data_IF_056313297727
#
_entry.id   IF_056313297727
#
_cell.length_a   1.000
_cell.length_b   1.000
_cell.length_c   1.000
_cell.angle_alpha   90.00
_cell.angle_beta   90.00
_cell.angle_gamma   90.00
#
_symmetry.space_group_name_H-M   'P 1'
#
loop_
_entity.id
_entity.type
_entity.pdbx_description
1 polymer ?
#
# COMPACT_ATOMS: atom_id res chain seq x y z
N UNK A 1 18.65 -1.73 18.78
CA UNK A 1 17.46 -0.76 17.99
C UNK A 1 16.45 -1.84 17.77
N UNK A 2 14.88 -1.62 18.18
CA UNK A 2 14.24 -2.77 17.51
C UNK A 2 13.74 -2.06 15.74
N UNK A 3 14.14 -2.92 14.98
CA UNK A 3 13.78 -2.45 13.40
C UNK A 3 12.55 -1.98 13.44
N UNK A 4 12.10 -0.88 11.88
CA UNK A 4 10.69 -0.76 11.65
C UNK A 4 10.92 -1.51 10.28
N UNK A 5 9.61 -2.27 9.97
CA UNK A 5 9.00 -3.04 8.50
C UNK A 5 9.00 -2.16 8.02
N UNK A 6 8.97 -1.85 6.65
CA UNK A 6 8.59 -1.16 5.48
C UNK A 6 7.84 -2.16 4.54
N UNK A 7 6.81 -1.65 3.77
CA UNK A 7 5.82 -2.45 2.98
C UNK A 7 5.66 -1.70 1.78
N UNK A 8 6.20 -1.23 0.36
CA UNK A 8 6.34 -0.45 -0.37
C UNK A 8 6.19 -1.29 -1.77
N UNK A 9 5.50 -0.63 -2.80
CA UNK A 9 5.59 -0.86 -4.29
C UNK A 9 5.95 0.31 -4.98
N UNK A 10 6.88 0.53 -5.99
CA UNK A 10 7.08 1.29 -6.83
C UNK A 10 5.97 2.11 -7.50
N UNK A 11 4.79 1.18 -7.53
CA UNK A 11 3.39 1.75 -8.77
C UNK A 11 3.15 2.64 -7.26
N UNK A 12 2.82 2.24 -6.00
CA UNK A 12 2.22 3.51 -5.29
C UNK A 12 2.94 4.54 -4.75
N UNK A 13 4.60 4.22 -4.79
CA UNK A 13 5.66 5.27 -4.16
C UNK A 13 5.36 5.53 -2.77
N UNK A 14 4.41 5.18 -1.61
CA UNK A 14 4.57 5.48 -0.13
C UNK A 14 3.11 3.66 0.09
N UNK A 15 3.39 3.79 1.34
CA UNK A 15 2.80 2.28 1.35
C UNK A 15 2.76 2.24 3.11
N UNK A 16 3.17 0.92 3.62
CA UNK A 16 2.75 0.79 5.09
C UNK A 16 3.77 0.63 5.84
N UNK A 17 4.22 0.83 7.34
CA UNK A 17 5.02 0.31 7.76
C UNK A 17 4.52 0.53 9.49
N UNK A 18 5.74 -0.28 10.29
CA UNK A 18 5.50 -0.65 11.32
C UNK A 18 6.32 0.80 12.52
N UNK A 19 5.74 0.94 13.54
CA UNK A 19 6.33 2.30 14.18
C UNK A 19 7.77 1.99 15.33
N UNK A 20 8.19 2.90 15.42
CA UNK A 20 9.49 2.25 16.85
C UNK A 20 8.89 2.28 17.99
N UNK A 21 7.60 2.67 18.14
CA UNK A 21 6.52 2.29 19.59
C UNK A 21 5.79 1.03 19.47
N UNK A 22 5.78 0.21 18.32
CA UNK A 22 5.18 -0.83 18.26
C UNK A 22 5.48 -1.97 18.57
N UNK A 23 5.12 -2.75 19.17
CA UNK A 23 5.82 -4.24 19.58
C UNK A 23 6.97 -4.69 18.37
N UNK A 24 8.27 -5.13 19.52
CA UNK A 24 9.57 -5.12 18.10
C UNK A 24 9.14 -6.34 17.20
N UNK A 25 8.09 -7.51 17.55
CA UNK A 25 7.50 -8.48 16.86
C UNK A 25 6.88 -8.54 15.86
N UNK A 26 6.30 -6.87 15.91
CA UNK A 26 5.24 -6.92 14.78
C UNK A 26 5.77 -6.07 13.36
N UNK A 27 6.80 -6.23 13.81
CA UNK A 27 7.96 -5.65 12.15
C UNK A 27 8.68 -6.95 11.90
N UNK A 28 8.67 -7.85 12.37
CA UNK A 28 8.75 -9.77 12.01
C UNK A 28 7.44 -10.33 11.19
N UNK A 29 5.99 -9.83 11.35
CA UNK A 29 5.23 -10.54 11.09
C UNK A 29 4.08 -9.51 10.45
N UNK A 30 4.26 -8.14 10.40
CA UNK A 30 3.34 -7.14 10.13
C UNK A 30 3.64 -5.94 8.96
N UNK A 31 2.97 -5.97 8.06
CA UNK A 31 3.16 -4.30 7.43
C UNK A 31 3.00 -3.22 8.39
N UNK A 32 2.26 -3.44 9.13
CA UNK A 32 2.05 -2.25 9.95
C UNK A 32 0.35 -0.93 9.49
N UNK A 33 0.62 -0.08 9.70
CA UNK A 33 -0.31 1.01 9.21
C UNK A 33 -0.21 1.85 7.92
N UNK A 34 -0.62 2.66 7.73
CA UNK A 34 -0.87 3.35 6.68
C UNK A 34 -0.06 4.48 6.68
N UNK A 35 0.63 5.49 6.17
CA UNK A 35 1.29 6.37 5.87
C UNK A 35 0.83 7.54 5.92
N UNK A 36 0.73 8.89 6.40
CA UNK A 36 -0.06 10.13 5.58
C UNK A 36 0.19 10.01 4.28
N UNK A 37 -1.52 10.16 3.72
CA UNK A 37 -1.86 10.36 2.15
C UNK A 37 -1.75 8.73 1.58
N UNK A 38 -1.99 7.61 2.72
CA UNK A 38 -1.87 6.07 2.01
C UNK A 38 -3.21 5.92 2.36
N UNK A 39 -4.25 5.64 1.39
CA UNK A 39 -5.02 4.48 2.01
C UNK A 39 -4.93 3.80 1.38
N UNK A 40 -5.59 2.37 2.32
CA UNK A 40 -5.45 1.04 1.84
C UNK A 40 -6.53 -0.05 2.23
N UNK A 41 -7.15 -0.85 1.49
CA UNK A 41 -7.85 -1.58 1.09
C UNK A 41 -7.88 -3.01 0.69
N UNK A 42 -8.66 -4.10 1.67
CA UNK A 42 -8.62 -5.54 1.21
C UNK A 42 -9.57 -5.89 0.46
N UNK A 43 -9.80 -6.73 -1.16
CA UNK A 43 -10.61 -6.81 -1.37
C UNK A 43 -10.66 -8.45 -1.94
N UNK A 44 -12.18 -8.92 -2.00
CA UNK A 44 -12.35 -9.99 -2.93
C UNK A 44 -12.08 -10.16 -4.04
N UNK A 45 -11.89 -11.01 -4.42
CA UNK A 45 -12.03 -11.36 -6.08
C UNK A 45 -13.17 -10.70 -7.07
N UNK A 46 -14.45 -9.98 -6.59
CA UNK A 46 -15.59 -9.58 -6.64
C UNK A 46 -15.27 -7.87 -6.53
N UNK A 47 -14.03 -7.52 -6.15
CA UNK A 47 -13.65 -5.97 -6.09
C UNK A 47 -13.97 -5.02 -5.00
N UNK A 48 -15.77 -6.23 -3.71
CA UNK A 48 -15.82 -5.63 -2.79
C UNK A 48 -14.81 -5.73 -1.44
N UNK A 49 -14.58 -4.79 -1.10
CA UNK A 49 -14.18 -4.52 0.53
C UNK A 49 -14.39 -5.36 1.63
N UNK A 50 -13.14 -5.85 2.01
CA UNK A 50 -13.50 -6.62 3.41
C UNK A 50 -13.30 -6.44 4.17
N UNK A 51 -13.49 -6.56 5.66
CA UNK A 51 -13.39 -6.48 6.91
C UNK A 51 -11.84 -6.32 7.50
N UNK A 52 -11.70 -6.06 8.49
CA UNK A 52 -10.17 -6.15 9.05
C UNK A 52 -10.07 -7.46 9.25
N UNK A 53 -10.94 -9.08 9.48
CA UNK A 53 -9.90 -10.11 8.66
C UNK A 53 -10.40 -10.62 7.88
N UNK A 54 -10.76 -10.25 6.78
CA UNK A 54 -10.75 -10.88 5.39
C UNK A 54 -9.47 -10.60 4.48
N UNK A 55 -9.58 -12.15 4.39
CA UNK A 55 -8.13 -12.11 3.43
C UNK A 55 -8.59 -12.12 2.14
N UNK A 56 -7.33 -11.08 1.21
CA UNK A 56 -7.92 -10.74 -0.13
C UNK A 56 -6.84 -9.96 -0.84
N UNK A 57 -6.63 -9.05 -2.16
CA UNK A 57 -5.87 -8.77 -2.51
C UNK A 57 -5.99 -7.32 -1.72
N UNK A 58 -4.08 -6.87 -1.74
CA UNK A 58 -4.15 -5.35 -1.30
C UNK A 58 -4.23 -4.39 -2.21
N UNK A 59 -5.31 -3.29 -2.17
CA UNK A 59 -4.49 -2.09 -3.02
C UNK A 59 -4.18 -1.40 -2.29
N UNK A 60 -3.12 -0.96 -2.31
CA UNK A 60 -2.78 0.82 -2.57
C UNK A 60 -3.11 1.84 -3.32
N UNK A 61 -3.49 3.32 -2.65
CA UNK A 61 -3.26 4.46 -3.39
C UNK A 61 -2.47 5.43 -2.65
N UNK A 62 -1.58 6.45 -3.05
CA UNK A 62 -1.28 7.32 -2.29
C UNK A 62 -1.30 8.54 -3.51
N UNK A 63 -0.92 9.67 -3.11
CA UNK A 63 -0.59 11.04 -4.22
C UNK A 63 0.63 10.79 -5.15
N UNK A 64 1.77 10.09 -4.65
CA UNK A 64 2.64 9.22 -5.50
C UNK A 64 2.40 8.38 -6.11
N UNK A 65 1.16 7.98 -6.92
CA UNK A 65 0.73 6.97 -7.11
C UNK A 65 1.99 7.09 -8.75
N UNK A 66 2.34 6.36 -9.43
CA UNK A 66 2.29 6.38 -11.22
C UNK A 66 1.71 6.67 -11.74
N UNK A 67 1.87 7.69 -12.90
CA UNK A 67 1.22 7.49 -14.00
C UNK A 67 0.89 6.14 -14.71
N UNK A 68 1.49 5.08 -14.38
CA UNK A 68 1.89 4.00 -15.35
C UNK A 68 3.43 2.93 -15.79
N UNK A 69 3.14 1.87 -16.54
CA UNK A 69 4.87 1.60 -17.20
C UNK A 69 4.78 2.14 -18.51
N UNK A 70 6.22 2.69 -18.83
CA UNK A 70 6.45 2.54 -19.99
C UNK A 70 5.94 2.18 -21.15
N UNK A 71 5.85 2.98 -22.01
CA UNK A 71 4.72 1.75 -23.30
C UNK A 71 3.37 1.52 -23.05
N UNK A 72 2.82 1.45 -21.36
CA UNK A 72 1.52 0.65 -21.20
C UNK A 72 0.74 1.80 -20.81
N UNK A 73 0.65 2.73 -20.83
CA UNK A 73 0.67 4.40 -19.23
C UNK A 73 -0.85 4.37 -20.32
N UNK A 74 -1.97 4.33 -19.56
CA UNK A 74 -3.49 4.50 -19.50
C UNK A 74 -3.80 6.24 -20.10
N UNK A 75 -2.57 6.80 -19.32
CA UNK A 75 -2.92 8.35 -19.57
C UNK A 75 -2.17 8.77 -20.78
N UNK A 76 -3.29 8.51 -22.25
CA UNK A 76 -2.75 8.97 -23.32
C UNK A 76 -3.39 10.37 -23.38
N UNK A 77 -4.07 10.90 -22.65
CA UNK A 77 -5.21 12.21 -22.57
C UNK A 77 -4.66 13.17 -21.80
N UNK A 78 -4.01 13.62 -20.58
CA UNK A 78 -4.00 14.65 -19.45
C UNK A 78 -3.06 15.43 -20.20
N UNK A 79 -2.15 14.75 -21.07
CA UNK A 79 -1.14 16.34 -21.66
C UNK A 79 -1.36 16.72 -23.01
N UNK A 80 -2.23 16.19 -24.03
CA UNK A 80 -2.57 16.36 -25.10
C UNK A 80 -3.59 17.81 -25.19
#
# INVERSE_FOLDING_TARGET
MPGCNRYICPEAGLGLGTRADDPPEDAEVRAGRPRDGVDVSIRNAGGRVLSDEGEGEVLLRSEAVMNGYVGKNTDHAVFA
#
